data_IF_579834549953
#
_entry.id   IF_579834549953
#
_cell.length_a   1.000
_cell.length_b   1.000
_cell.length_c   1.000
_cell.angle_alpha   90.00
_cell.angle_beta   90.00
_cell.angle_gamma   90.00
#
_symmetry.space_group_name_H-M   'P 1'
#
loop_
_entity.id
_entity.type
_entity.pdbx_description
1 polymer ?
#
# COMPACT_ATOMS: atom_id res chain seq x y z
N UNK A 1 9.51 -11.55 -14.50
CA UNK A 1 8.70 -11.55 -13.53
C UNK A 1 8.28 -10.24 -13.12
N UNK A 2 7.22 -9.61 -13.09
CA UNK A 2 6.38 -8.41 -12.86
C UNK A 2 6.87 -7.75 -11.75
N UNK A 3 7.84 -6.81 -11.72
CA UNK A 3 8.16 -6.22 -10.21
C UNK A 3 6.67 -5.58 -9.22
N UNK A 4 6.10 -6.29 -8.49
CA UNK A 4 5.63 -5.85 -7.48
C UNK A 4 5.87 -4.46 -7.19
N UNK A 5 5.25 -3.55 -7.63
CA UNK A 5 5.49 -2.20 -7.63
C UNK A 5 4.10 -1.39 -6.35
N UNK A 6 4.94 -1.12 -5.43
CA UNK A 6 3.94 -1.22 -3.82
C UNK A 6 3.87 0.78 -3.81
N UNK A 7 2.63 1.27 -4.81
CA UNK A 7 2.66 2.69 -4.70
C UNK A 7 2.22 3.15 -3.54
N UNK A 8 3.64 4.43 -3.66
CA UNK A 8 3.62 4.96 -2.16
C UNK A 8 2.51 5.93 -1.85
N UNK A 9 2.50 5.85 -0.86
CA UNK A 9 2.03 7.49 0.09
C UNK A 9 2.80 8.84 -0.40
N UNK A 10 2.06 9.92 -0.73
CA UNK A 10 3.10 11.01 -0.86
C UNK A 10 3.77 12.16 0.87
N UNK A 11 2.91 11.46 1.65
CA UNK A 11 2.60 11.99 2.89
C UNK A 11 3.15 11.29 4.32
N UNK A 12 3.10 9.96 3.97
CA UNK A 12 3.30 8.88 5.04
C UNK A 12 4.29 7.88 4.27
N UNK A 13 5.29 7.46 5.02
CA UNK A 13 6.14 5.83 4.75
C UNK A 13 5.08 4.99 5.20
N UNK A 14 4.49 3.78 4.20
CA UNK A 14 4.12 2.80 4.36
C UNK A 14 5.10 2.41 5.54
N UNK A 15 4.28 1.30 6.46
CA UNK A 15 5.01 0.73 7.59
C UNK A 15 5.09 -0.88 6.65
N UNK A 16 6.55 -1.09 7.66
CA UNK A 16 7.09 -2.76 7.56
C UNK A 16 5.88 -3.73 7.50
N UNK A 17 4.93 -3.79 8.28
CA UNK A 17 4.01 -4.91 8.60
C UNK A 17 3.11 -4.78 7.07
N UNK A 18 2.48 -3.34 6.78
CA UNK A 18 1.52 -3.65 6.06
C UNK A 18 2.45 -3.56 4.48
N UNK A 19 3.75 -3.42 4.26
CA UNK A 19 4.46 -3.84 3.08
C UNK A 19 4.47 -5.39 2.93
N UNK A 20 4.60 -5.89 4.16
CA UNK A 20 5.05 -7.45 3.92
C UNK A 20 3.44 -8.04 3.78
N UNK A 21 2.32 -7.56 4.17
CA UNK A 21 1.11 -7.97 3.92
C UNK A 21 0.70 -7.95 2.57
N UNK A 22 0.88 -6.38 1.82
CA UNK A 22 0.71 -6.41 0.62
C UNK A 22 1.79 -7.04 -0.39
N UNK A 23 3.05 -7.33 -0.29
CA UNK A 23 4.03 -8.37 -0.52
C UNK A 23 3.35 -9.92 -1.06
N UNK A 24 2.80 -10.17 0.60
CA UNK A 24 2.27 -11.68 0.63
C UNK A 24 1.01 -11.51 -0.15
N UNK A 25 -0.28 -11.22 -0.56
CA UNK A 25 -1.37 -11.11 -0.72
C UNK A 25 -1.43 -10.12 -2.09
N UNK A 26 -1.87 -10.68 -3.25
CA UNK A 26 -2.05 -10.18 -4.50
C UNK A 26 -3.00 -9.55 -4.48
N UNK A 27 -4.35 -9.71 -4.02
CA UNK A 27 -5.67 -9.60 -4.23
C UNK A 27 -5.67 -8.04 -3.14
N UNK A 28 -5.08 -8.46 -1.97
CA UNK A 28 -5.01 -6.78 -1.49
C UNK A 28 -4.56 -5.55 -1.78
N UNK A 29 -2.81 -6.35 -2.68
CA UNK A 29 -2.22 -5.25 -3.61
C UNK A 29 -3.00 -5.04 -4.24
N UNK A 30 -3.68 -5.52 -5.41
CA UNK A 30 -4.83 -5.35 -6.37
C UNK A 30 -6.08 -3.97 -5.74
N UNK A 31 -6.44 -4.35 -4.64
CA UNK A 31 -7.58 -3.03 -3.62
C UNK A 31 -6.43 -1.96 -3.13
N UNK A 32 -5.43 -2.09 -2.50
CA UNK A 32 -4.33 -1.14 -2.29
C UNK A 32 -4.10 -0.61 -3.20
N UNK A 33 -3.47 -0.77 -4.65
CA UNK A 33 -3.32 -0.20 -5.47
C UNK A 33 -4.25 1.12 -6.44
N UNK A 34 -5.54 0.43 -6.22
CA UNK A 34 -7.20 1.07 -6.27
C UNK A 34 -7.33 2.37 -5.86
N UNK A 35 -6.64 2.12 -4.35
CA UNK A 35 -7.08 3.34 -3.86
C UNK A 35 -6.52 4.40 -4.37
N UNK A 36 -7.22 6.24 -4.41
CA UNK A 36 -6.91 7.35 -4.23
C UNK A 36 -5.71 7.60 -3.67
N UNK A 37 -4.37 8.34 -4.02
CA UNK A 37 -3.49 8.86 -2.67
C UNK A 37 -4.07 9.41 -1.71
N UNK A 38 -5.38 9.86 -1.46
CA UNK A 38 -5.64 10.13 -0.50
C UNK A 38 -5.68 9.26 0.65
N UNK A 39 -6.92 8.46 -0.14
CA UNK A 39 -7.54 6.81 0.47
C UNK A 39 -6.20 6.08 1.71
N UNK A 40 -5.15 6.41 0.47
CA UNK A 40 -4.12 5.93 0.97
C UNK A 40 -3.31 6.36 2.09
N UNK A 41 -3.38 7.75 1.90
CA UNK A 41 -2.82 8.22 3.13
C UNK A 41 -3.54 8.47 4.47
N UNK A 42 -4.73 8.27 4.45
CA UNK A 42 -5.48 8.41 5.77
C UNK A 42 -5.45 7.28 6.45
N UNK A 43 -5.37 6.29 5.33
CA UNK A 43 -5.41 4.74 5.81
C UNK A 43 -3.78 4.53 6.69
N UNK A 44 -3.16 4.79 6.53
CA UNK A 44 -1.79 4.82 6.87
C UNK A 44 -1.59 6.10 8.07
N UNK A 45 -2.32 6.92 8.07
CA UNK A 45 -2.15 7.94 9.20
C UNK A 45 -2.88 7.46 10.42
N UNK A 46 -3.76 6.48 10.15
CA UNK A 46 -4.72 5.80 11.47
C UNK A 46 -4.03 4.55 11.92
N UNK A 47 -2.69 4.20 11.54
CA UNK A 47 -2.20 2.87 11.44
C UNK A 47 -0.44 3.59 12.16
#
# INVERSE_FOLDING_TARGET
>A
MPKKQITTSTLHKIPADLKETLASNKEVLEKWNSLTPLARNEWICWV
#
